data_IF_927272997405
#
_entry.id   IF_927272997405
#
_cell.length_a   1.000
_cell.length_b   1.000
_cell.length_c   1.000
_cell.angle_alpha   90.00
_cell.angle_beta   90.00
_cell.angle_gamma   90.00
#
_symmetry.space_group_name_H-M   'P 1'
#
loop_
_entity.id
_entity.type
_entity.pdbx_description
1 polymer ?
#
# COMPACT_ATOMS: atom_id res chain seq x y z
N UNK A 1 51.10 -9.33 51.47
CA UNK A 1 49.94 -9.96 50.74
C UNK A 1 49.18 -9.46 51.41
N UNK A 2 48.36 -8.67 51.94
CA UNK A 2 47.02 -8.33 52.35
C UNK A 2 46.46 -7.23 52.06
N UNK A 3 47.41 -6.29 51.22
CA UNK A 3 46.66 -5.23 50.25
C UNK A 3 46.77 -5.21 48.91
N UNK A 4 46.71 -6.61 48.32
CA UNK A 4 46.61 -6.48 47.01
C UNK A 4 44.96 -7.14 46.65
N UNK A 5 44.17 -7.95 48.16
CA UNK A 5 42.68 -8.25 47.32
C UNK A 5 41.82 -7.42 48.05
N UNK A 6 42.15 -6.74 48.66
CA UNK A 6 41.09 -4.95 48.09
C UNK A 6 40.88 -4.47 47.16
N UNK A 7 41.47 -4.53 46.26
CA UNK A 7 41.54 -3.80 44.90
C UNK A 7 40.68 -4.44 43.81
N UNK A 8 41.10 -5.81 44.34
CA UNK A 8 40.37 -6.80 42.78
C UNK A 8 38.72 -6.60 43.16
N UNK A 9 38.32 -6.34 44.26
CA UNK A 9 36.59 -6.48 45.12
C UNK A 9 35.82 -4.99 44.27
N UNK A 10 36.73 -3.77 44.15
CA UNK A 10 35.88 -2.58 43.73
C UNK A 10 35.99 -2.94 42.14
N UNK A 11 36.59 -3.51 41.57
CA UNK A 11 36.14 -3.81 40.28
C UNK A 11 35.06 -4.33 39.37
N UNK A 12 34.59 -4.69 40.70
CA UNK A 12 33.25 -5.79 39.87
C UNK A 12 31.64 -5.89 40.56
N UNK A 13 31.51 -4.21 40.90
CA UNK A 13 30.50 -3.65 41.15
C UNK A 13 30.11 -2.22 40.10
N UNK A 14 30.95 -2.33 39.09
CA UNK A 14 30.43 -1.32 38.17
C UNK A 14 29.57 -2.24 37.06
N UNK A 15 28.88 -3.18 37.24
CA UNK A 15 27.78 -3.34 36.89
C UNK A 15 26.67 -2.42 36.03
N UNK A 16 27.17 -2.08 34.99
CA UNK A 16 26.70 -0.76 34.27
C UNK A 16 25.03 -1.34 34.31
N UNK A 17 24.38 -0.47 35.11
CA UNK A 17 22.71 -0.48 35.41
C UNK A 17 22.53 0.23 33.76
N UNK A 18 22.78 -0.24 32.67
CA UNK A 18 22.41 -0.26 31.44
C UNK A 18 20.77 0.14 31.80
N UNK A 19 19.82 1.20 32.04
CA UNK A 19 18.97 1.31 31.85
C UNK A 19 18.10 1.10 30.31
N UNK A 20 17.24 -0.13 30.16
CA UNK A 20 16.97 -0.33 29.13
C UNK A 20 16.13 1.11 28.62
N UNK A 21 16.23 1.76 27.83
CA UNK A 21 16.08 2.67 27.26
C UNK A 21 14.08 1.68 26.76
N UNK A 22 13.15 2.22 27.58
CA UNK A 22 11.64 1.15 27.16
C UNK A 22 11.43 1.50 26.05
N UNK A 23 11.10 0.86 25.31
CA UNK A 23 11.03 0.77 23.68
C UNK A 23 9.74 1.67 23.84
N UNK A 24 9.65 2.61 23.01
CA UNK A 24 8.67 3.58 22.69
C UNK A 24 7.07 2.73 22.13
N UNK A 25 6.23 3.09 22.95
CA UNK A 25 5.06 2.34 22.91
C UNK A 25 4.64 2.88 21.25
N UNK A 26 3.72 2.15 20.73
CA UNK A 26 2.91 2.78 19.72
C UNK A 26 1.75 3.91 19.93
N UNK A 27 1.71 4.36 20.76
CA UNK A 27 0.91 5.18 21.25
C UNK A 27 1.67 6.65 21.31
N UNK A 28 3.06 6.48 22.23
CA UNK A 28 4.25 7.45 21.14
C UNK A 28 4.58 8.03 20.20
N UNK A 29 4.79 6.32 19.25
CA UNK A 29 5.30 7.07 17.95
C UNK A 29 4.29 7.71 16.79
N UNK A 30 2.89 6.95 17.38
CA UNK A 30 2.00 8.09 16.43
C UNK A 30 1.39 9.56 17.08
N UNK A 31 1.85 9.88 17.84
CA UNK A 31 2.08 11.65 19.00
C UNK A 31 3.38 11.91 18.43
N UNK A 32 4.48 10.98 18.42
CA UNK A 32 5.28 11.82 17.62
C UNK A 32 5.10 12.23 15.93
N UNK A 33 4.67 11.05 15.10
CA UNK A 33 4.82 11.06 13.80
C UNK A 33 3.63 11.86 13.23
N UNK A 34 2.74 11.70 13.81
CA UNK A 34 1.47 12.67 13.35
C UNK A 34 1.70 13.72 13.36
N UNK A 35 2.01 14.59 14.20
CA UNK A 35 2.38 16.05 14.15
C UNK A 35 3.17 16.36 12.69
N UNK A 36 3.88 15.55 12.56
CA UNK A 36 5.32 16.17 11.50
C UNK A 36 4.36 15.67 10.32
N UNK A 37 3.59 14.63 10.39
CA UNK A 37 2.69 14.54 8.35
C UNK A 37 1.90 15.59 8.69
N UNK A 38 1.47 15.91 9.45
CA UNK A 38 0.59 17.03 9.68
C UNK A 38 1.48 18.41 8.40
N UNK A 39 2.33 19.00 9.06
CA UNK A 39 3.34 20.22 9.17
C UNK A 39 3.56 19.41 7.29
N UNK A 40 4.34 18.40 7.01
CA UNK A 40 4.70 18.09 5.87
C UNK A 40 3.34 18.18 4.50
N UNK A 41 2.31 17.80 5.43
CA UNK A 41 1.40 17.80 4.17
C UNK A 41 0.71 18.80 3.79
N UNK A 42 0.70 19.96 4.88
CA UNK A 42 0.42 21.32 4.73
C UNK A 42 1.48 21.99 3.84
N UNK A 43 2.96 21.54 4.21
CA UNK A 43 3.95 22.35 3.42
C UNK A 43 4.16 21.54 1.68
N UNK A 44 3.20 20.39 1.55
CA UNK A 44 3.25 19.99 0.64
C UNK A 44 2.07 20.97 -0.48
N UNK A 45 1.17 21.09 -0.10
CA UNK A 45 0.44 22.18 -0.48
C UNK A 45 0.59 23.23 -1.14
N UNK A 46 1.46 23.93 -0.40
CA UNK A 46 2.34 25.32 -0.76
C UNK A 46 3.47 25.03 -2.03
N UNK A 47 3.87 23.96 -2.19
CA UNK A 47 4.63 23.84 -2.83
C UNK A 47 4.46 23.16 -4.74
N UNK A 48 2.97 22.82 -4.47
CA UNK A 48 2.01 22.03 -5.97
C UNK A 48 2.09 23.35 -6.66
N UNK A 49 2.79 22.99 -7.70
CA UNK A 49 1.18 24.12 -8.96
C UNK A 49 -0.09 23.85 -8.86
N UNK A 50 -0.82 24.39 -9.41
CA UNK A 50 -2.05 24.66 -9.69
C UNK A 50 -2.44 23.36 -10.53
N UNK A 51 -3.61 22.50 -10.03
CA UNK A 51 -3.76 21.52 -10.59
C UNK A 51 -2.78 19.90 -10.42
N UNK A 52 -1.91 20.34 -10.30
CA UNK A 52 -1.01 19.03 -9.71
C UNK A 52 -0.99 18.14 -8.56
N UNK A 53 -0.62 17.22 -8.40
CA UNK A 53 -0.44 16.65 -7.48
C UNK A 53 0.70 16.08 -7.00
N UNK A 54 1.09 15.63 -5.56
CA UNK A 54 2.82 15.30 -5.51
C UNK A 54 3.09 13.92 -6.10
N UNK A 55 3.98 13.33 -6.81
CA UNK A 55 4.62 12.16 -7.71
C UNK A 55 6.11 11.78 -7.04
N UNK A 56 6.89 12.29 -6.66
CA UNK A 56 7.83 12.16 -6.41
C UNK A 56 9.07 12.68 -6.59
N UNK A 57 10.06 12.47 -6.55
CA UNK A 57 11.46 13.36 -6.19
C UNK A 57 12.30 12.91 -7.33
N UNK A 58 12.79 13.36 -8.68
CA UNK A 58 13.73 12.93 -9.05
C UNK A 58 15.29 12.90 -8.87
N UNK A 59 16.31 12.27 -10.01
CA UNK A 59 17.57 12.21 -9.61
C UNK A 59 18.55 13.03 -9.59
N UNK A 60 18.12 14.30 -9.97
CA UNK A 60 18.91 15.69 -9.81
C UNK A 60 17.95 16.53 -8.52
N UNK A 61 17.31 15.64 -7.69
CA UNK A 61 16.37 16.12 -6.72
C UNK A 61 15.32 17.27 -6.13
N UNK A 62 14.90 17.29 -7.85
CA UNK A 62 13.43 18.47 -7.60
C UNK A 62 12.51 17.64 -7.61
N UNK A 63 11.20 18.46 -7.24
CA UNK A 63 9.72 17.98 -6.55
C UNK A 63 9.23 17.27 -7.92
N UNK A 64 8.81 15.96 -8.57
CA UNK A 64 8.18 15.30 -9.35
C UNK A 64 6.68 15.48 -8.85
N UNK A 65 5.87 16.56 -9.85
CA UNK A 65 4.57 16.40 -9.94
C UNK A 65 3.41 15.95 -11.07
N UNK A 66 2.35 15.44 -10.62
CA UNK A 66 1.61 14.79 -12.47
C UNK A 66 0.43 15.45 -11.79
N UNK A 67 -0.34 15.60 -13.22
CA UNK A 67 -2.00 15.67 -12.81
C UNK A 67 -2.94 15.10 -12.49
N UNK A 68 -4.11 14.54 -12.62
CA UNK A 68 -5.18 14.10 -11.99
C UNK A 68 -5.17 12.56 -12.75
N UNK A 69 -4.97 12.36 -14.14
CA UNK A 69 -4.72 11.07 -14.65
C UNK A 69 -4.02 10.05 -14.37
N UNK A 70 -2.49 10.72 -13.28
CA UNK A 70 -1.44 9.77 -12.78
C UNK A 70 -2.03 8.59 -11.35
N UNK A 71 -1.70 7.58 -11.51
CA UNK A 71 -2.84 6.47 -10.89
C UNK A 71 -2.39 7.36 -9.62
N UNK A 72 -1.35 8.01 -8.85
CA UNK A 72 -1.12 8.12 -7.25
C UNK A 72 -2.08 9.27 -6.94
N UNK A 73 -2.20 9.79 -7.63
CA UNK A 73 -3.47 10.79 -7.55
C UNK A 73 -4.10 11.12 -6.39
N UNK A 74 -5.03 9.65 -5.93
CA UNK A 74 -5.83 9.60 -4.91
C UNK A 74 -5.45 9.56 -3.53
N UNK A 75 -3.73 9.66 -3.58
CA UNK A 75 -3.01 9.27 -2.38
C UNK A 75 -2.93 10.69 -1.48
N UNK A 76 -3.00 11.60 -1.90
CA UNK A 76 -2.54 12.97 -1.49
C UNK A 76 -3.80 13.33 -0.90
N UNK A 77 -4.74 13.29 -1.03
CA UNK A 77 -6.54 13.82 -0.37
C UNK A 77 -6.74 12.64 0.10
N UNK A 78 -6.51 11.07 0.45
CA UNK A 78 -6.55 9.87 0.91
C UNK A 78 -6.17 10.50 2.11
N UNK A 79 -4.19 10.57 2.43
CA UNK A 79 -3.67 11.27 3.43
C UNK A 79 -4.79 11.78 3.85
N UNK A 80 -4.29 13.48 3.14
CA UNK A 80 -5.09 14.59 4.12
C UNK A 80 -6.81 14.39 4.77
N UNK A 81 -7.12 13.21 4.15
CA UNK A 81 -8.55 13.03 5.00
C UNK A 81 -8.20 12.12 6.47
N UNK A 82 -6.97 11.34 6.26
CA UNK A 82 -6.77 10.43 7.49
C UNK A 82 -6.08 11.65 8.93
N UNK A 83 -5.07 12.23 7.97
CA UNK A 83 -4.84 13.75 8.96
C UNK A 83 -5.57 15.03 9.40
N UNK A 84 -6.77 14.69 9.10
CA UNK A 84 -7.71 15.35 9.62
C UNK A 84 -8.32 15.15 11.08
N UNK A 85 -8.73 13.43 10.65
CA UNK A 85 -9.45 12.36 11.29
C UNK A 85 -8.28 12.36 12.59
N UNK A 86 -7.23 12.93 12.35
CA UNK A 86 -6.63 12.27 13.68
C UNK A 86 -6.36 13.97 14.36
N UNK A 87 -6.16 14.87 13.62
CA UNK A 87 -5.76 15.98 14.43
C UNK A 87 -7.06 16.88 14.42
N UNK A 88 -8.02 16.90 13.66
CA UNK A 88 -9.65 17.98 13.84
C UNK A 88 -9.14 18.84 13.04
N UNK A 89 -7.50 19.62 12.39
CA UNK A 89 -7.08 21.04 11.57
C UNK A 89 -8.01 21.02 10.71
N UNK A 90 -8.69 21.79 10.64
CA UNK A 90 -9.77 22.76 9.39
C UNK A 90 -9.12 23.04 8.56
N UNK A 91 -7.62 23.06 8.07
CA UNK A 91 -6.49 23.47 7.38
C UNK A 91 -6.33 22.31 6.48
N UNK A 92 -6.21 21.67 7.12
CA UNK A 92 -6.02 19.76 6.41
C UNK A 92 -7.36 19.62 6.21
N UNK A 93 -9.10 20.17 6.75
CA UNK A 93 -9.94 19.37 5.89
C UNK A 93 -9.97 20.15 4.35
N UNK A 94 -9.84 21.57 4.46
CA UNK A 94 -10.41 22.51 3.37
C UNK A 94 -8.65 21.84 2.51
N UNK A 95 -7.98 21.29 2.35
CA UNK A 95 -6.62 20.70 1.40
C UNK A 95 -7.53 19.36 1.10
N UNK A 96 -8.37 18.32 1.77
CA UNK A 96 -8.59 17.24 1.42
C UNK A 96 -9.93 17.20 0.66
N UNK A 97 -10.55 18.10 0.95
CA UNK A 97 -11.97 18.51 0.21
C UNK A 97 -10.98 18.93 -1.24
N UNK A 98 -10.71 20.20 -1.43
CA UNK A 98 -9.89 21.08 -2.24
C UNK A 98 -8.88 19.38 -3.49
N UNK A 99 -8.54 18.74 -2.72
CA UNK A 99 -7.66 17.95 -3.64
C UNK A 99 -8.62 16.16 -3.91
N UNK A 100 -9.69 16.32 -3.63
CA UNK A 100 -10.51 15.54 -3.46
C UNK A 100 -11.62 15.41 -5.06
N UNK A 101 -12.36 16.94 -4.28
CA UNK A 101 -12.89 17.48 -5.72
C UNK A 101 -12.23 17.74 -7.01
N UNK A 102 -10.85 18.21 -6.73
CA UNK A 102 -9.82 17.79 -8.28
C UNK A 102 -10.18 17.00 -9.03
N UNK A 103 -10.56 15.06 -8.78
CA UNK A 103 -10.28 14.10 -8.84
C UNK A 103 -11.94 13.97 -9.43
N UNK A 104 -13.03 15.09 -9.25
CA UNK A 104 -14.18 14.28 -9.77
C UNK A 104 -14.49 13.88 -11.14
N UNK A 105 -13.59 14.53 -12.52
CA UNK A 105 -13.74 13.61 -13.54
C UNK A 105 -13.21 12.51 -14.10
N UNK A 106 -12.24 11.79 -12.78
CA UNK A 106 -11.92 10.79 -13.09
C UNK A 106 -12.76 9.49 -12.98
N UNK A 107 -13.71 9.68 -12.04
CA UNK A 107 -15.25 9.20 -12.35
C UNK A 107 -15.69 8.27 -13.72
N UNK A 108 -15.29 9.33 -14.36
CA UNK A 108 -16.03 8.61 -15.89
C UNK A 108 -14.47 7.88 -17.10
N UNK A 109 -13.29 7.89 -15.80
CA UNK A 109 -12.27 7.13 -17.10
C UNK A 109 -12.62 5.75 -16.97
N UNK A 110 -12.32 4.88 -18.13
CA UNK A 110 -12.25 3.85 -18.81
C UNK A 110 -11.22 3.11 -19.70
N UNK A 111 -9.53 4.04 -19.35
CA UNK A 111 -8.94 3.43 -20.04
C UNK A 111 -7.89 3.20 -18.95
N UNK A 112 -8.27 3.05 -17.48
CA UNK A 112 -7.01 2.35 -16.66
C UNK A 112 -8.07 2.40 -15.30
N UNK A 113 -7.02 0.84 -15.27
CA UNK A 113 -7.90 0.29 -13.84
C UNK A 113 -7.82 1.03 -12.66
N UNK A 114 -6.85 2.23 -12.42
CA UNK A 114 -6.54 3.21 -11.45
C UNK A 114 -7.40 3.98 -10.63
N UNK A 115 -8.72 4.18 -11.38
CA UNK A 115 -9.78 4.89 -11.28
C UNK A 115 -9.85 4.54 -9.39
N UNK A 116 -10.27 2.76 -9.13
CA UNK A 116 -10.25 2.09 -7.65
C UNK A 116 -9.10 2.98 -7.04
N UNK A 117 -8.13 3.13 -7.04
CA UNK A 117 -6.77 3.79 -6.31
C UNK A 117 -7.32 5.52 -6.25
N UNK A 118 -7.71 6.04 -7.29
CA UNK A 118 -7.52 7.50 -6.90
C UNK A 118 -8.85 7.80 -6.49
N UNK A 119 -10.32 7.01 -6.91
CA UNK A 119 -11.49 7.65 -5.84
C UNK A 119 -11.92 7.14 -4.64
N UNK A 120 -11.01 5.81 -4.60
CA UNK A 120 -11.87 4.85 -3.20
C UNK A 120 -10.79 6.03 -2.16
N UNK A 121 -9.30 5.95 -2.51
CA UNK A 121 -8.31 6.85 -1.50
C UNK A 121 -8.75 8.42 -0.90
N UNK A 122 -9.47 8.69 -2.44
CA UNK A 122 -9.66 10.50 -1.92
C UNK A 122 -11.45 10.38 -0.98
N UNK A 123 -12.42 10.27 -2.33
CA UNK A 123 -13.78 10.25 -2.39
C UNK A 123 -14.13 8.99 -1.12
N UNK A 124 -13.33 8.04 -1.50
CA UNK A 124 -14.12 7.04 -0.39
C UNK A 124 -13.66 7.28 1.78
N UNK A 125 -12.20 7.68 1.64
CA UNK A 125 -12.72 8.73 2.89
C UNK A 125 -12.69 9.98 3.00
N UNK A 126 -13.21 10.67 1.95
CA UNK A 126 -14.04 11.71 2.43
C UNK A 126 -15.23 11.32 2.65
N UNK A 127 -15.81 10.37 2.20
CA UNK A 127 -17.47 10.09 2.66
C UNK A 127 -17.91 9.02 3.69
N UNK A 128 -16.37 8.79 4.17
CA UNK A 128 -16.54 7.81 5.24
C UNK A 128 -16.68 8.72 6.57
N UNK A 129 -15.85 10.00 6.38
CA UNK A 129 -15.77 11.09 7.43
C UNK A 129 -16.95 11.98 7.25
N UNK A 130 -17.13 12.55 6.17
CA UNK A 130 -18.31 13.85 6.11
C UNK A 130 -19.54 13.22 5.87
N UNK A 131 -19.77 11.97 5.59
CA UNK A 131 -21.23 11.25 4.82
C UNK A 131 -21.35 12.29 3.56
N UNK A 132 -20.85 13.28 2.93
CA UNK A 132 -21.50 13.85 1.38
C UNK A 132 -21.98 12.87 0.46
N UNK A 133 -23.61 13.17 0.27
CA UNK A 133 -24.11 12.32 -0.39
C UNK A 133 -23.39 12.10 -1.97
N UNK A 134 -22.31 13.42 -2.24
CA UNK A 134 -22.40 13.87 -4.02
C UNK A 134 -20.78 12.89 -3.65
N UNK A 135 -20.38 12.46 -3.03
CA UNK A 135 -19.30 11.70 -2.68
C UNK A 135 -19.68 10.11 -3.19
N UNK A 136 -20.55 9.68 -2.64
CA UNK A 136 -21.25 8.37 -2.74
C UNK A 136 -21.26 8.66 -4.17
N UNK A 137 -21.77 9.63 -4.87
CA UNK A 137 -22.58 9.74 -6.36
C UNK A 137 -20.76 8.95 -7.37
N UNK A 138 -20.22 9.78 -6.76
CA UNK A 138 -18.58 9.84 -7.45
C UNK A 138 -17.99 8.66 -7.32
N UNK A 139 -18.27 7.87 -6.51
CA UNK A 139 -17.79 6.39 -6.44
C UNK A 139 -18.41 5.76 -6.49
N UNK A 140 -19.95 5.47 -6.72
CA UNK A 140 -21.02 4.92 -7.57
C UNK A 140 -20.76 5.47 -9.37
N UNK A 141 -20.25 6.32 -9.36
CA UNK A 141 -20.39 6.20 -11.34
C UNK A 141 -18.85 6.11 -10.97
N UNK A 142 -17.73 6.37 -10.70
CA UNK A 142 -16.35 5.78 -10.76
C UNK A 142 -16.27 3.72 -10.72
N UNK A 143 -16.85 3.47 -9.77
CA UNK A 143 -17.43 1.80 -10.04
C UNK A 143 -17.64 1.57 -11.62
N UNK A 144 -18.93 2.45 -12.07
CA UNK A 144 -19.43 1.51 -13.29
C UNK A 144 -18.65 2.17 -14.02
N UNK A 145 -17.74 2.79 -14.46
CA UNK A 145 -16.73 2.76 -15.48
C UNK A 145 -15.34 1.81 -15.10
N UNK A 146 -15.10 1.85 -14.21
CA UNK A 146 -14.02 0.66 -13.37
C UNK A 146 -14.24 -1.00 -14.72
N UNK A 147 -15.96 -1.02 -13.71
CA UNK A 147 -16.68 -2.30 -14.57
C UNK A 147 -16.58 -2.20 -15.86
N UNK A 148 -16.33 -1.50 -16.53
CA UNK A 148 -16.39 -1.62 -17.84
C UNK A 148 -15.32 -2.25 -18.79
N UNK A 149 -14.16 -2.49 -18.07
CA UNK A 149 -12.95 -3.05 -18.42
C UNK A 149 -13.20 -4.36 -18.01
N UNK A 150 -14.01 -5.04 -17.58
CA UNK A 150 -14.24 -6.33 -17.37
C UNK A 150 -14.65 -6.80 -18.42
N UNK A 151 -13.80 -7.93 -18.58
CA UNK A 151 -13.86 -8.77 -19.37
C UNK A 151 -14.42 -10.33 -19.21
N UNK A 152 -15.69 -10.95 -20.09
CA UNK A 152 -16.34 -12.18 -19.05
C UNK A 152 -15.87 -13.48 -19.37
N UNK A 153 -15.09 -13.35 -20.75
CA UNK A 153 -14.29 -14.72 -20.95
C UNK A 153 -13.22 -15.23 -20.06
N UNK A 154 -12.26 -14.17 -20.11
CA UNK A 154 -11.40 -14.18 -19.11
C UNK A 154 -11.67 -13.90 -17.36
N UNK A 155 -12.81 -13.36 -17.36
CA UNK A 155 -12.68 -12.92 -15.60
C UNK A 155 -12.49 -12.05 -14.74
N UNK A 156 -11.30 -10.78 -15.98
CA UNK A 156 -10.75 -10.11 -14.89
C UNK A 156 -11.14 -8.78 -15.56
N UNK A 157 -10.69 -7.87 -15.01
CA UNK A 157 -10.50 -6.03 -15.05
C UNK A 157 -9.17 -5.89 -15.82
N UNK A 158 -8.96 -5.60 -17.07
CA UNK A 158 -7.84 -5.05 -17.56
C UNK A 158 -7.40 -3.92 -16.65
N UNK A 159 -5.76 -3.87 -17.33
CA UNK A 159 -4.79 -2.85 -16.13
C UNK A 159 -5.44 -1.59 -16.60
N UNK A 160 -4.66 -1.67 -18.22
CA UNK A 160 -4.69 -0.21 -18.97
C UNK A 160 -4.62 -0.18 -19.98
N UNK A 161 -5.03 0.74 -21.22
CA UNK A 161 -4.86 0.39 -22.61
C UNK A 161 -3.54 0.67 -23.19
N UNK A 162 -2.83 -0.05 -24.53
CA UNK A 162 -1.80 0.11 -24.59
C UNK A 162 -1.72 -0.33 -26.24
N UNK A 163 -0.54 0.33 -26.66
CA UNK A 163 0.01 0.13 -27.65
C UNK A 163 0.92 -0.71 -28.11
N UNK A 164 1.49 -1.63 -27.15
CA UNK A 164 2.78 -2.76 -27.40
C UNK A 164 1.97 -3.92 -27.77
N UNK A 165 2.21 -4.68 -28.82
CA UNK A 165 1.52 -5.50 -29.68
C UNK A 165 1.81 -6.72 -29.12
N UNK A 166 2.73 -7.21 -28.32
CA UNK A 166 3.03 -8.14 -27.70
C UNK A 166 1.61 -8.57 -26.62
N UNK A 167 1.27 -8.00 -26.10
CA UNK A 167 0.35 -7.71 -25.02
C UNK A 167 -1.70 -7.68 -25.54
N UNK A 168 -2.23 -8.64 -25.43
CA UNK A 168 -3.51 -8.63 -25.74
C UNK A 168 -4.95 -8.52 -24.23
N UNK A 169 -4.36 -9.01 -23.32
CA UNK A 169 -5.21 -8.63 -21.85
C UNK A 169 -4.38 -8.44 -20.86
N UNK A 170 -3.46 -7.34 -20.49
CA UNK A 170 -2.47 -7.45 -19.55
C UNK A 170 -3.65 -6.62 -18.68
N UNK A 171 -2.96 -7.47 -16.99
CA UNK A 171 -3.38 -8.17 -15.76
C UNK A 171 -1.84 -7.72 -14.83
N UNK A 172 -2.25 -6.75 -14.05
CA UNK A 172 -1.01 -6.09 -12.95
C UNK A 172 -2.20 -6.79 -11.83
N UNK A 173 -1.15 -7.18 -10.59
CA UNK A 173 -1.42 -7.51 -9.25
C UNK A 173 -1.77 -6.61 -8.85
N UNK A 174 -1.45 -4.88 -9.04
CA UNK A 174 -2.20 -3.90 -8.45
C UNK A 174 -3.06 -4.23 -8.42
N UNK A 175 -3.91 -3.88 -9.31
CA UNK A 175 -5.93 -4.67 -9.61
C UNK A 175 -6.30 -4.91 -8.62
N UNK A 176 -5.86 -6.04 -7.33
CA UNK A 176 -6.31 -6.08 -6.50
C UNK A 176 -6.99 -4.81 -4.99
N UNK A 177 -6.24 -4.09 -5.55
CA UNK A 177 -6.50 -2.72 -4.53
C UNK A 177 -7.45 -2.03 -5.59
N UNK A 178 -7.62 -1.62 -6.72
CA UNK A 178 -9.34 -0.91 -7.17
C UNK A 178 -10.23 -2.13 -7.03
N UNK A 179 -9.92 -3.04 -6.62
CA UNK A 179 -11.34 -4.42 -6.42
C UNK A 179 -12.20 -3.29 -5.34
N UNK A 180 -11.48 -2.98 -4.75
CA UNK A 180 -11.87 -2.22 -2.94
C UNK A 180 -13.01 -1.37 -3.53
N UNK A 181 -13.48 -0.37 -4.14
CA UNK A 181 -14.19 0.86 -5.00
C UNK A 181 -15.53 0.04 -5.50
N UNK A 182 -14.99 -1.45 -6.27
CA UNK A 182 -16.02 -2.33 -6.60
C UNK A 182 -16.79 -2.77 -5.42
N UNK A 183 -16.31 -3.58 -4.83
CA UNK A 183 -17.10 -4.68 -3.58
C UNK A 183 -17.76 -3.31 -2.88
N UNK A 184 -17.34 -2.12 -2.41
CA UNK A 184 -18.08 -1.53 -1.37
C UNK A 184 -18.51 -1.00 -2.29
N UNK A 185 -18.57 -0.31 -3.48
CA UNK A 185 -20.38 0.22 -4.17
C UNK A 185 -20.98 -1.08 -3.98
N UNK A 186 -20.83 -2.13 -4.45
CA UNK A 186 -21.82 -3.62 -4.48
C UNK A 186 -22.35 -3.50 -3.39
N UNK A 187 -22.04 -3.34 -2.24
CA UNK A 187 -22.51 -3.54 -0.74
C UNK A 187 -23.34 -2.16 -0.60
N UNK A 188 -23.24 -0.84 -0.71
CA UNK A 188 -24.20 0.41 -0.87
C UNK A 188 -25.04 0.16 -1.60
N UNK A 189 -25.07 -0.52 -2.91
CA UNK A 189 -25.98 -0.26 -4.01
C UNK A 189 -26.80 -1.87 -3.95
N UNK A 190 -26.58 -2.85 -3.18
CA UNK A 190 -26.87 -3.96 -3.98
C UNK A 190 -26.44 -4.39 -4.81
N UNK A 191 -25.50 -4.33 -5.46
CA UNK A 191 -25.25 -4.57 -6.97
C UNK A 191 -24.53 -5.95 -7.29
N UNK A 192 -25.29 -7.03 -7.22
CA UNK A 192 -24.44 -8.31 -7.55
C UNK A 192 -23.66 -8.08 -8.84
N UNK A 193 -23.65 -7.48 -9.89
CA UNK A 193 -22.58 -7.54 -10.82
C UNK A 193 -21.67 -6.99 -10.45
N UNK A 194 -21.44 -5.60 -9.83
CA UNK A 194 -20.12 -4.97 -9.18
C UNK A 194 -19.50 -6.41 -8.23
N UNK A 195 -20.04 -6.94 -7.45
CA UNK A 195 -19.95 -7.72 -6.52
C UNK A 195 -19.29 -8.96 -6.80
N UNK A 196 -19.97 -9.55 -8.13
CA UNK A 196 -19.49 -10.52 -8.95
C UNK A 196 -18.42 -10.30 -9.63
N UNK A 197 -17.95 -9.00 -10.94
CA UNK A 197 -16.93 -8.61 -11.17
C UNK A 197 -15.56 -8.62 -10.16
N UNK A 198 -15.78 -8.22 -9.01
CA UNK A 198 -14.57 -8.00 -8.16
C UNK A 198 -14.04 -9.77 -7.43
N UNK A 199 -15.40 -10.59 -7.32
CA UNK A 199 -14.79 -12.03 -6.79
C UNK A 199 -14.19 -12.55 -8.13
N UNK A 200 -14.98 -12.31 -9.30
CA UNK A 200 -14.42 -12.97 -10.52
C UNK A 200 -12.52 -12.71 -11.04
N UNK A 201 -12.50 -11.49 -10.31
CA UNK A 201 -10.75 -10.74 -10.74
C UNK A 201 -10.66 -11.54 -9.64
N UNK A 202 -10.53 -11.85 -8.92
CA UNK A 202 -10.12 -11.97 -7.45
C UNK A 202 -9.04 -13.18 -7.36
N UNK A 203 -10.78 -14.60 -7.86
CA UNK A 203 -10.08 -15.93 -8.26
C UNK A 203 -9.38 -16.05 -9.46
N UNK A 204 -9.48 -15.03 -10.48
CA UNK A 204 -8.68 -15.52 -11.71
C UNK A 204 -7.04 -14.92 -10.95
N UNK A 205 -7.20 -13.81 -10.68
CA UNK A 205 -5.87 -13.75 -10.12
C UNK A 205 -4.93 -14.39 -9.12
N UNK A 206 -5.82 -15.29 -8.30
CA UNK A 206 -5.23 -16.01 -7.26
C UNK A 206 -4.97 -17.24 -7.96
N UNK A 207 -5.57 -17.64 -9.53
CA UNK A 207 -5.34 -19.05 -9.30
C UNK A 207 -4.03 -18.57 -10.78
N UNK A 208 -3.48 -17.45 -11.59
CA UNK A 208 -2.73 -17.36 -12.47
C UNK A 208 -0.87 -16.40 -11.88
N UNK A 209 -1.81 -15.50 -10.75
CA UNK A 209 -0.36 -14.46 -10.70
C UNK A 209 0.51 -15.40 -10.13
N UNK A 210 -0.11 -16.15 -9.08
CA UNK A 210 0.84 -16.88 -7.99
C UNK A 210 1.65 -18.04 -8.56
N UNK A 211 2.54 -18.24 -7.59
CA UNK A 211 3.97 -19.51 -7.51
C UNK A 211 3.79 -20.14 -6.59
N UNK A 212 4.26 -21.50 -6.68
CA UNK A 212 3.77 -22.51 -5.79
C UNK A 212 4.32 -22.01 -3.91
N UNK A 213 5.45 -21.14 -3.84
CA UNK A 213 5.32 -20.36 -2.45
C UNK A 213 5.16 -19.40 -2.37
N UNK A 214 3.45 -19.10 -3.39
CA UNK A 214 3.05 -17.84 -2.91
C UNK A 214 3.49 -16.70 -3.21
N UNK A 215 4.24 -16.45 -3.61
CA UNK A 215 4.88 -15.06 -4.79
C UNK A 215 4.35 -14.74 -6.07
N UNK A 216 3.46 -13.72 -6.14
CA UNK A 216 3.25 -13.18 -7.25
C UNK A 216 4.09 -12.85 -8.23
N UNK A 217 4.04 -13.33 -9.48
CA UNK A 217 4.13 -12.44 -10.84
C UNK A 217 2.95 -11.24 -10.83
N UNK A 218 4.10 -10.06 -11.49
CA UNK A 218 3.64 -8.52 -11.57
C UNK A 218 2.64 -8.44 -12.75
N UNK A 219 2.92 -9.28 -14.05
CA UNK A 219 1.86 -9.19 -15.02
C UNK A 219 1.56 -10.44 -15.75
N UNK A 220 0.54 -10.74 -15.30
CA UNK A 220 -0.50 -11.75 -16.26
C UNK A 220 -1.06 -11.20 -17.88
N UNK A 221 -0.79 -11.62 -18.85
CA UNK A 221 -1.09 -11.52 -20.03
C UNK A 221 -2.33 -12.53 -20.76
N UNK A 222 -3.40 -11.78 -20.72
CA UNK A 222 -4.53 -13.64 -21.03
C UNK A 222 -5.04 -13.58 -22.94
N UNK A 223 -5.41 -14.20 -23.21
CA UNK A 223 -5.89 -14.23 -24.61
C UNK A 223 -7.93 -14.17 -24.61
N UNK A 224 -7.96 -12.88 -25.03
CA UNK A 224 -9.72 -12.55 -25.00
C UNK A 224 -10.45 -13.50 -25.55
N UNK A 225 -10.10 -14.60 -26.72
CA UNK A 225 -10.75 -15.04 -27.17
C UNK A 225 -11.12 -16.75 -25.93
N UNK A 226 -10.25 -17.18 -25.52
CA UNK A 226 -10.57 -18.52 -24.58
C UNK A 226 -10.55 -17.80 -22.67
N UNK A 227 -9.53 -16.51 -22.50
CA UNK A 227 -8.96 -16.65 -21.33
C UNK A 227 -7.80 -17.09 -20.60
N UNK A 228 -7.12 -17.99 -21.75
CA UNK A 228 -6.15 -18.43 -21.36
C UNK A 228 -5.12 -17.43 -21.12
N UNK A 229 -3.96 -17.99 -20.30
CA UNK A 229 -2.87 -17.24 -19.82
C UNK A 229 -1.68 -17.49 -20.63
N UNK A 230 -1.42 -16.42 -21.80
CA UNK A 230 -0.52 -16.25 -22.52
C UNK A 230 1.12 -15.87 -22.11
N UNK A 231 0.82 -14.95 -21.17
CA UNK A 231 2.34 -14.86 -20.94
C UNK A 231 2.43 -14.48 -19.39
N UNK A 232 3.66 -14.65 -18.58
CA UNK A 232 4.03 -13.92 -17.35
C UNK A 232 5.02 -12.84 -17.38
N UNK A 233 4.76 -12.04 -16.75
CA UNK A 233 5.97 -10.56 -17.38
C UNK A 233 6.15 -9.89 -15.57
N UNK A 234 6.99 -9.06 -15.82
CA UNK A 234 7.23 -7.42 -15.10
C UNK A 234 7.08 -6.77 -16.05
N UNK A 235 6.36 -5.40 -15.48
CA UNK A 235 6.40 -4.08 -16.12
C UNK A 235 8.07 -3.59 -14.24
N UNK A 236 7.84 -3.77 -13.70
CA UNK A 236 8.42 -2.87 -12.37
C UNK A 236 9.17 -3.85 -11.50
N UNK A 237 9.41 -5.43 -11.62
CA UNK A 237 10.45 -6.17 -11.41
C UNK A 237 11.86 -5.96 -11.78
N UNK A 238 12.65 -6.81 -11.07
CA UNK A 238 14.05 -6.56 -12.01
C UNK A 238 14.06 -7.79 -13.00
N UNK A 239 12.96 -9.30 -12.99
CA UNK A 239 12.75 -10.18 -13.97
C UNK A 239 11.57 -10.38 -14.06
N UNK A 240 10.92 -11.02 -14.76
CA UNK A 240 9.84 -11.58 -15.44
C UNK A 240 9.67 -12.94 -14.28
N UNK A 241 10.17 -13.49 -13.64
CA UNK A 241 10.48 -14.66 -12.53
C UNK A 241 10.81 -13.82 -11.30
N UNK A 242 10.93 -12.23 -11.24
CA UNK A 242 11.08 -12.18 -9.94
C UNK A 242 10.32 -11.80 -8.92
N UNK A 243 9.92 -11.50 -7.61
CA UNK A 243 8.74 -11.35 -6.58
C UNK A 243 9.28 -9.72 -6.03
N UNK A 244 8.64 -8.58 -7.05
CA UNK A 244 8.78 -7.07 -6.98
C UNK A 244 8.00 -6.68 -5.55
N UNK A 245 8.27 -6.23 -4.47
CA UNK A 245 8.39 -6.39 -3.20
C UNK A 245 6.79 -5.22 -2.92
N UNK A 246 6.36 -4.49 -3.85
CA UNK A 246 5.26 -4.02 -3.90
C UNK A 246 4.36 -4.60 -4.60
N UNK A 247 4.41 -4.77 -5.33
CA UNK A 247 3.59 -6.47 -5.86
C UNK A 247 2.78 -7.47 -5.05
N UNK A 248 4.01 -7.84 -3.96
CA UNK A 248 3.16 -8.48 -2.83
C UNK A 248 2.72 -8.02 -2.10
N UNK A 249 2.91 -6.93 -1.58
CA UNK A 249 1.98 -5.96 -0.80
C UNK A 249 0.95 -5.61 -1.08
N UNK A 250 0.63 -5.09 -2.43
CA UNK A 250 -0.34 -5.21 -2.84
C UNK A 250 -1.42 -6.46 -3.13
N UNK A 251 -0.56 -7.65 -3.10
CA UNK A 251 -1.77 -9.03 -3.14
C UNK A 251 -2.16 -9.15 -1.50
N UNK A 252 -0.67 -8.79 -0.90
CA UNK A 252 -1.05 -9.17 1.06
C UNK A 252 -2.86 -8.45 1.31
N UNK A 253 -2.17 -7.46 0.83
CA UNK A 253 -3.16 -6.07 1.18
C UNK A 253 -4.91 -6.70 0.36
N UNK A 254 -4.93 -6.43 -0.60
CA UNK A 254 -6.12 -7.04 -1.61
C UNK A 254 -6.62 -8.12 -1.22
N UNK A 255 -6.14 -8.99 -0.84
CA UNK A 255 -7.11 -10.56 -0.71
C UNK A 255 -7.34 -10.11 1.04
N UNK A 256 -6.80 -9.33 1.88
CA UNK A 256 -6.98 -9.23 3.31
C UNK A 256 -8.14 -8.56 3.21
N UNK A 257 -8.32 -7.61 2.38
CA UNK A 257 -9.46 -6.49 1.84
C UNK A 257 -10.78 -7.82 1.41
N UNK A 258 -10.60 -8.32 0.64
CA UNK A 258 -11.11 -9.34 -0.19
C UNK A 258 -12.13 -10.25 0.77
N UNK A 259 -11.33 -10.63 1.76
CA UNK A 259 -11.70 -11.30 2.68
C UNK A 259 -12.83 -10.78 3.95
N UNK A 260 -12.22 -9.17 3.88
CA UNK A 260 -12.76 -8.12 4.75
C UNK A 260 -14.51 -8.14 4.55
N UNK A 261 -14.33 -8.42 3.02
CA UNK A 261 -16.09 -7.56 2.55
C UNK A 261 -16.66 -9.47 2.42
N UNK A 262 -15.70 -10.33 1.70
CA UNK A 262 -16.96 -11.69 1.41
C UNK A 262 -16.77 -12.17 2.69
N UNK A 263 -15.89 -12.64 3.28
CA UNK A 263 -15.94 -14.04 4.38
C UNK A 263 -15.24 -14.94 3.80
N UNK A 264 -15.22 -14.78 2.15
CA UNK A 264 -14.76 -16.17 1.72
C UNK A 264 -13.36 -16.64 2.39
N UNK A 265 -12.99 -17.97 3.07
CA UNK A 265 -11.97 -18.99 3.68
C UNK A 265 -10.91 -18.37 2.31
N UNK A 266 -11.20 -18.92 1.53
CA UNK A 266 -10.62 -18.89 0.22
C UNK A 266 -9.37 -17.37 -0.24
N UNK A 267 -10.07 -16.93 0.25
CA UNK A 267 -8.88 -15.65 0.48
C UNK A 267 -8.32 -15.08 1.58
N UNK A 268 -9.06 -15.75 2.90
CA UNK A 268 -7.80 -15.56 3.65
C UNK A 268 -6.94 -16.66 4.41
N UNK A 269 -7.17 -17.90 3.33
CA UNK A 269 -6.53 -18.39 3.19
C UNK A 269 -4.75 -17.95 2.39
N UNK A 270 -5.65 -17.37 0.67
CA UNK A 270 -4.50 -16.56 -0.20
C UNK A 270 -3.46 -15.39 1.38
N UNK A 271 -4.13 -14.79 1.52
CA UNK A 271 -3.49 -14.05 2.00
C UNK A 271 -2.76 -14.08 3.29
N UNK A 272 -3.16 -15.57 4.12
CA UNK A 272 -2.16 -15.87 5.47
C UNK A 272 -0.99 -16.43 4.30
N UNK A 273 -1.03 -17.10 3.22
CA UNK A 273 -0.14 -17.52 2.57
C UNK A 273 1.10 -16.33 2.06
N UNK A 274 0.35 -15.36 1.60
CA UNK A 274 1.22 -14.28 1.09
C UNK A 274 1.97 -13.44 1.96
N UNK A 275 1.13 -13.24 3.54
CA UNK A 275 2.03 -13.05 4.99
C UNK A 275 3.12 -13.94 4.89
N UNK A 276 3.13 -15.11 5.01
CA UNK A 276 4.45 -16.23 5.08
C UNK A 276 4.97 -16.16 4.43
N UNK A 277 4.88 -15.71 2.48
CA UNK A 277 5.93 -15.64 1.57
C UNK A 277 6.69 -14.26 2.41
N UNK A 278 5.89 -13.42 2.65
CA UNK A 278 6.94 -11.92 2.51
C UNK A 278 7.83 -12.46 3.84
N UNK A 279 6.73 -12.12 5.42
CA UNK A 279 7.68 -12.36 6.03
C UNK A 279 8.81 -13.38 6.45
N UNK A 280 8.84 -15.02 6.00
CA UNK A 280 9.69 -15.49 5.85
C UNK A 280 10.63 -15.46 4.73
N UNK A 281 10.83 -14.64 3.88
CA UNK A 281 11.26 -14.80 2.78
C UNK A 281 12.67 -14.12 3.36
N UNK A 282 13.96 -15.24 2.55
CA UNK A 282 15.36 -14.66 3.19
C UNK A 282 16.24 -13.30 3.01
N UNK A 283 15.64 -12.73 1.40
CA UNK A 283 15.62 -11.43 1.93
C UNK A 283 14.99 -10.51 2.42
N UNK A 284 14.11 -10.64 3.27
CA UNK A 284 13.61 -9.98 4.32
C UNK A 284 14.40 -9.31 5.18
N UNK A 285 15.16 -8.17 5.24
CA UNK A 285 15.90 -8.05 6.44
C UNK A 285 15.10 -7.73 7.44
N UNK A 286 16.35 -7.92 8.73
CA UNK A 286 15.79 -7.42 9.91
C UNK A 286 14.81 -6.53 10.27
N UNK A 287 15.27 -5.37 10.02
CA UNK A 287 14.33 -4.16 10.05
C UNK A 287 12.61 -3.92 9.68
N UNK A 288 12.58 -4.89 8.94
CA UNK A 288 11.24 -5.41 7.83
C UNK A 288 10.82 -4.56 6.86
N UNK A 289 11.83 -3.76 6.26
CA UNK A 289 11.44 -2.86 5.25
C UNK A 289 11.86 -3.56 4.01
N UNK A 290 11.59 -3.94 2.92
CA UNK A 290 12.29 -5.02 1.83
C UNK A 290 12.65 -4.23 1.27
N UNK A 291 13.84 -4.86 0.09
CA UNK A 291 14.07 -4.48 -1.28
C UNK A 291 13.42 -3.75 -1.84
N UNK A 292 13.85 -3.69 -2.95
CA UNK A 292 12.13 -2.87 -3.73
C UNK A 292 11.87 -4.25 -4.65
N UNK A 293 12.68 -5.46 -4.45
CA UNK A 293 12.40 -7.06 -4.96
C UNK A 293 13.82 -8.06 -4.58
N UNK A 294 12.66 -8.98 -4.01
CA UNK A 294 13.35 -9.65 -3.25
C UNK A 294 14.26 -10.66 -4.11
N UNK A 295 14.22 -10.62 -5.79
CA UNK A 295 14.81 -11.64 -6.07
C UNK A 295 16.31 -10.94 -6.68
N UNK A 296 16.39 -9.48 -6.49
CA UNK A 296 17.13 -8.34 -6.77
C UNK A 296 18.73 -9.09 -6.71
N UNK A 297 19.98 -8.98 -7.78
CA UNK A 297 21.14 -9.69 -7.45
C UNK A 297 22.08 -8.63 -6.75
N UNK A 298 21.62 -7.61 -6.54
CA UNK A 298 22.36 -6.70 -5.58
C UNK A 298 22.41 -6.79 -4.17
N UNK A 299 21.32 -7.21 -3.56
CA UNK A 299 21.13 -6.89 -2.34
C UNK A 299 22.91 -7.61 -1.66
N UNK A 300 23.25 -7.41 -0.49
CA UNK A 300 22.14 -6.44 0.74
C UNK A 300 22.57 -4.78 -0.26
N UNK A 301 23.41 -4.89 -1.22
CA UNK A 301 23.60 -3.35 -1.51
C UNK A 301 22.37 -2.48 -2.47
N UNK A 302 21.04 -3.13 -2.56
CA UNK A 302 20.15 -2.65 -2.89
C UNK A 302 19.33 -1.72 -2.55
N UNK A 303 18.29 -0.64 -3.09
CA UNK A 303 17.45 0.21 -2.96
C UNK A 303 16.14 -0.54 -2.23
N UNK A 304 15.58 0.16 -0.81
CA UNK A 304 14.95 -0.28 0.15
C UNK A 304 13.22 0.18 -0.59
N UNK A 305 12.55 -0.48 -0.27
CA UNK A 305 11.10 0.15 -0.45
C UNK A 305 9.75 0.41 0.72
N UNK A 306 10.23 1.76 0.97
CA UNK A 306 9.37 2.05 2.23
C UNK A 306 7.79 1.82 1.99
N UNK A 307 7.37 2.29 0.58
CA UNK A 307 5.87 2.28 0.45
C UNK A 307 5.79 0.69 0.43
N UNK A 308 6.09 -0.34 -0.46
CA UNK A 308 5.65 -2.25 0.22
C UNK A 308 5.46 -1.84 1.45
N UNK A 309 6.27 -1.49 2.39
CA UNK A 309 6.59 -1.88 4.21
C UNK A 309 5.28 -1.27 4.90
N UNK A 310 4.82 0.22 4.37
CA UNK A 310 3.69 0.68 4.39
C UNK A 310 2.23 -0.13 4.30
N UNK A 311 2.26 -0.52 2.93
CA UNK A 311 1.27 -1.34 2.37
C UNK A 311 1.21 -2.55 3.39
N UNK A 312 2.72 -3.30 3.33
CA UNK A 312 2.68 -4.89 4.04
C UNK A 312 2.15 -4.86 5.15
N UNK A 313 2.39 -3.38 6.35
CA UNK A 313 2.15 -3.29 8.02
C UNK A 313 0.81 -2.90 7.61
N UNK A 314 -0.02 -2.06 6.69
CA UNK A 314 -1.54 -1.98 6.72
C UNK A 314 -2.18 -3.20 6.25
N UNK A 315 -1.50 -3.98 5.47
CA UNK A 315 -2.77 -5.59 5.32
C UNK A 315 -2.20 -6.21 6.21
N UNK A 316 -1.01 -6.62 7.01
CA UNK A 316 -1.15 -7.40 7.87
C UNK A 316 -1.58 -7.01 9.24
N UNK A 317 -1.88 -5.93 9.31
CA UNK A 317 -2.81 -5.12 10.74
C UNK A 317 -4.47 -5.49 10.40
N UNK A 318 -4.99 -5.80 8.99
CA UNK A 318 -6.13 -5.83 8.93
C UNK A 318 -6.70 -7.50 8.85
N UNK A 319 -5.24 -8.07 8.20
CA UNK A 319 -5.63 -9.74 8.30
C UNK A 319 -5.57 -9.71 9.92
N UNK A 320 -4.68 -9.32 10.73
CA UNK A 320 -4.44 -9.55 11.92
C UNK A 320 -6.37 -9.94 12.54
N UNK A 321 -7.18 -9.30 12.20
CA UNK A 321 -8.47 -9.24 12.94
C UNK A 321 -9.03 -10.19 13.04
N UNK A 322 -8.49 -11.35 11.59
CA UNK A 322 -9.40 -12.61 11.49
C UNK A 322 -8.65 -14.27 11.25
N UNK A 323 -7.51 -13.75 11.91
CA UNK A 323 -6.73 -15.17 12.28
C UNK A 323 -6.84 -15.64 14.18
N UNK A 324 -6.12 -16.65 14.34
CA UNK A 324 -5.41 -17.36 15.50
C UNK A 324 -4.65 -16.31 15.94
N UNK A 325 -5.05 -15.96 17.37
CA UNK A 325 -4.05 -15.28 18.33
C UNK A 325 -2.71 -15.18 18.49
N UNK A 326 -2.23 -16.73 18.02
CA UNK A 326 -0.81 -16.76 17.77
C UNK A 326 -0.45 -15.57 16.48
N UNK A 327 -0.81 -16.18 15.52
CA UNK A 327 -0.85 -15.46 13.93
C UNK A 327 -1.14 -14.12 14.05
N UNK A 328 -2.25 -13.65 14.72
CA UNK A 328 -2.44 -12.35 15.06
C UNK A 328 -1.18 -11.40 15.64
N UNK A 329 -0.81 -11.95 16.90
CA UNK A 329 0.58 -11.16 17.72
C UNK A 329 1.86 -11.33 16.47
N UNK A 330 2.16 -12.46 15.91
CA UNK A 330 3.13 -12.36 15.03
C UNK A 330 2.87 -11.10 13.91
N UNK A 331 1.98 -10.88 13.05
CA UNK A 331 1.44 -10.45 12.01
C UNK A 331 1.24 -8.59 12.65
N UNK A 332 0.78 -8.84 13.99
CA UNK A 332 1.17 -7.01 14.60
C UNK A 332 2.45 -6.86 14.88
N UNK A 333 3.29 -7.87 15.86
CA UNK A 333 4.32 -7.67 16.09
C UNK A 333 5.08 -7.62 14.37
N UNK A 334 5.51 -8.16 13.57
CA UNK A 334 5.74 -7.73 12.06
C UNK A 334 5.80 -6.37 12.12
N UNK A 335 4.18 -5.85 12.13
CA UNK A 335 3.67 -4.33 11.52
C UNK A 335 4.15 -3.55 12.13
N UNK A 336 4.28 -3.79 13.79
CA UNK A 336 4.96 -2.66 14.25
C UNK A 336 6.41 -2.75 14.40
N UNK A 337 7.37 -3.40 13.83
CA UNK A 337 8.58 -3.29 13.49
C UNK A 337 8.69 -2.24 12.26
N UNK A 338 7.65 -2.76 11.39
CA UNK A 338 8.07 -1.95 9.96
C UNK A 338 7.46 -0.59 10.17
N UNK A 339 6.54 -0.19 11.26
CA UNK A 339 5.83 1.26 11.63
C UNK A 339 7.02 2.30 12.47
N UNK A 340 8.04 1.07 13.51
CA UNK A 340 9.34 1.86 13.94
C UNK A 340 10.44 2.07 13.26
N UNK A 341 10.57 1.06 12.19
CA UNK A 341 11.82 1.41 11.10
C UNK A 341 11.31 2.62 10.06
N UNK A 342 9.94 2.50 9.89
CA UNK A 342 9.88 3.68 8.90
C UNK A 342 9.57 4.93 9.97
N UNK A 343 9.44 5.21 11.09
CA UNK A 343 9.31 6.08 11.70
C UNK A 343 10.61 6.49 12.77
N UNK A 344 11.94 5.67 12.04
CA UNK A 344 12.75 6.08 12.66
C UNK A 344 13.78 7.51 11.56
N UNK A 345 14.74 7.92 11.92
CA UNK A 345 15.50 9.06 11.02
C UNK A 345 16.38 9.00 9.59
N UNK A 346 16.28 7.70 9.35
CA UNK A 346 16.40 6.65 8.21
C UNK A 346 15.37 6.84 7.43
N UNK A 347 14.35 6.74 7.30
CA UNK A 347 12.87 6.56 6.64
C UNK A 347 12.12 7.69 6.82
N UNK A 348 12.05 8.57 8.05
CA UNK A 348 10.65 9.82 8.11
C UNK A 348 11.66 10.93 8.13
N UNK A 349 11.22 11.75 7.41
CA UNK A 349 11.85 13.14 6.51
C UNK A 349 11.72 13.79 8.08
N UNK A 350 12.42 14.92 7.94
CA UNK A 350 12.08 15.86 8.99
C UNK A 350 11.38 17.17 8.50
N UNK A 351 10.32 17.80 9.07
CA UNK A 351 9.43 18.73 8.80
C UNK A 351 10.36 19.68 8.23
N UNK A 352 9.27 19.91 7.00
CA UNK A 352 10.15 20.79 6.04
C UNK A 352 11.42 20.61 5.32
N UNK A 353 11.31 19.28 5.10
CA UNK A 353 12.66 18.99 3.89
C UNK A 353 12.34 17.55 2.91
N UNK A 354 12.63 16.93 2.33
CA UNK A 354 12.49 16.35 0.84
C UNK A 354 11.28 16.43 0.52
N UNK A 355 11.34 17.52 0.06
CA UNK A 355 10.18 18.22 -1.03
C UNK A 355 8.68 18.09 -0.40
N UNK A 356 8.59 17.79 1.18
CA UNK A 356 7.33 17.27 1.88
C UNK A 356 7.02 16.04 2.04
N UNK A 357 7.65 15.36 1.13
CA UNK A 357 7.31 13.90 1.20
C UNK A 357 7.60 13.25 2.87
N UNK A 358 6.78 12.21 3.04
CA UNK A 358 6.88 12.23 4.78
C UNK A 358 8.07 10.66 4.75
N UNK A 359 7.87 9.70 3.62
CA UNK A 359 9.22 8.97 3.82
C UNK A 359 10.02 9.27 2.76
N UNK A 360 11.10 8.87 3.43
CA UNK A 360 12.68 8.57 2.60
C UNK A 360 12.42 6.64 1.46
N UNK A 361 13.28 6.58 0.69
CA UNK A 361 13.57 4.97 0.59
C UNK A 361 12.85 4.26 -0.17
N UNK A 362 11.76 5.09 -0.97
CA UNK A 362 10.59 4.70 -1.56
C UNK A 362 10.86 4.44 -3.11
N UNK A 363 10.94 2.73 -4.12
CA UNK A 363 11.10 2.97 -5.15
C UNK A 363 10.02 3.16 -6.32
#
# INVERSE_FOLDING_TARGET
MKHLLIILLFFLIAGSCQKRQEEESMKQLIDRVMPVAVEQYKGMAQLLPEGQFPRSISEDGRLKTSNKYWWCSGFYPGTLWYLYEYSGDEDIYHLAEKYTEMLDSIKYVTSDHDVGFQLFCSYGNGYRITRCPEYKEVLVQGAKSLATRFHPVIGCIQSWDFDDPEWRFPVIIDNMLNLELLIWVAEQTNNDSLYHIACSHANVTKNNHFRKNFSCYHLVDYDPADGSTRKKQTVQGVSDESSWARGQAWALYGYSMMYRYTKDDNYLNQARNIANFIMNHPAMPQDGIPYWDFDSSAIPDDYRDASAAAIMASGLIDLSKYVSEKEKNRYINFAQKQLRTLSSEEYLARGGTNHCFLLKHSV
#
